data_IF_388878714520
#
_entry.id   IF_388878714520
#
_cell.length_a   1.000
_cell.length_b   1.000
_cell.length_c   1.000
_cell.angle_alpha   90.00
_cell.angle_beta   90.00
_cell.angle_gamma   90.00
#
_symmetry.space_group_name_H-M   'P 1'
#
loop_
_entity.id
_entity.type
_entity.pdbx_description
1 polymer ?
#
# COMPACT_ATOMS: atom_id res chain seq x y z
N UNK A 1 -14.78 -13.48 -1.81
CA UNK A 1 -14.83 -13.75 -3.36
C UNK A 1 -16.28 -12.80 -3.72
N UNK A 2 -17.53 -12.49 -2.67
CA UNK A 2 -18.45 -12.01 -3.26
C UNK A 2 -17.92 -10.21 -3.15
N UNK A 3 -17.33 -9.67 -2.80
CA UNK A 3 -17.30 -8.59 -2.86
C UNK A 3 -16.39 -8.31 -4.40
N UNK A 4 -15.23 -8.82 -4.85
CA UNK A 4 -14.87 -8.58 -5.79
C UNK A 4 -15.57 -8.89 -7.20
N UNK A 5 -16.67 -10.03 -6.90
CA UNK A 5 -17.14 -10.56 -7.52
C UNK A 5 -18.61 -9.51 -8.12
N UNK A 6 -19.28 -8.62 -6.84
CA UNK A 6 -20.15 -7.53 -7.27
C UNK A 6 -19.76 -6.27 -7.70
N UNK A 7 -18.07 -5.50 -7.60
CA UNK A 7 -17.84 -4.47 -7.93
C UNK A 7 -16.60 -4.99 -8.61
N UNK A 8 -15.88 -5.96 -8.78
CA UNK A 8 -14.59 -6.06 -10.24
C UNK A 8 -14.91 -7.57 -10.66
N UNK A 9 -15.42 -7.72 -11.68
CA UNK A 9 -15.87 -9.23 -12.26
C UNK A 9 -14.84 -9.48 -13.04
N UNK A 10 -14.11 -8.37 -13.50
CA UNK A 10 -12.95 -9.43 -14.35
C UNK A 10 -11.61 -9.47 -13.52
N UNK A 11 -11.51 -8.60 -12.30
CA UNK A 11 -10.73 -9.31 -11.32
C UNK A 11 -11.02 -10.77 -10.61
N UNK A 12 -11.68 -10.93 -10.49
CA UNK A 12 -12.36 -12.27 -10.33
C UNK A 12 -12.16 -13.21 -11.14
N UNK A 13 -12.02 -12.83 -12.67
CA UNK A 13 -11.29 -14.26 -13.39
C UNK A 13 -9.49 -14.33 -12.73
N UNK A 14 -9.32 -13.37 -12.73
CA UNK A 14 -7.56 -13.30 -12.34
C UNK A 14 -7.25 -14.03 -10.87
N UNK A 15 -8.52 -13.13 -9.81
CA UNK A 15 -8.12 -14.04 -8.83
C UNK A 15 -8.67 -15.48 -9.07
N UNK A 16 -9.47 -15.92 -9.88
CA UNK A 16 -9.52 -17.70 -9.87
C UNK A 16 -8.62 -18.05 -10.21
N UNK A 17 -7.61 -17.64 -11.39
CA UNK A 17 -6.15 -18.13 -11.65
C UNK A 17 -5.25 -18.30 -11.29
N UNK A 18 -5.14 -17.40 -10.22
CA UNK A 18 -3.93 -17.40 -9.09
C UNK A 18 -3.87 -18.03 -7.92
N UNK A 19 -5.20 -18.39 -7.62
CA UNK A 19 -5.94 -19.68 -6.59
C UNK A 19 -5.88 -20.62 -7.03
N UNK A 20 -5.91 -21.32 -8.42
CA UNK A 20 -5.78 -22.41 -9.51
C UNK A 20 -4.19 -22.54 -9.53
N UNK A 21 -3.08 -21.66 -9.52
CA UNK A 21 -1.91 -21.57 -9.72
C UNK A 21 -1.64 -21.87 -11.74
N UNK A 22 -3.30 -21.69 -11.93
CA UNK A 22 -2.95 -22.00 -13.53
C UNK A 22 -2.34 -20.76 -14.39
N UNK A 23 -2.29 -20.73 -16.11
CA UNK A 23 -1.96 -19.68 -16.84
C UNK A 23 -2.37 -18.63 -16.54
N UNK A 24 -1.34 -17.11 -17.16
CA UNK A 24 -1.11 -16.34 -16.62
C UNK A 24 -0.22 -16.09 -15.06
N UNK A 25 -0.17 -16.91 -14.52
CA UNK A 25 0.97 -17.16 -13.78
C UNK A 25 1.75 -18.81 -13.92
N UNK A 26 2.97 -18.04 -14.14
CA UNK A 26 4.34 -19.15 -14.30
C UNK A 26 4.71 -19.68 -12.64
N UNK A 27 4.21 -20.82 -13.07
CA UNK A 27 4.99 -21.81 -11.72
C UNK A 27 6.42 -21.25 -10.24
N UNK A 28 7.31 -20.96 -11.35
CA UNK A 28 8.06 -20.29 -10.78
C UNK A 28 7.95 -19.25 -9.32
N UNK A 29 6.36 -18.66 -9.61
CA UNK A 29 6.14 -17.72 -9.38
C UNK A 29 5.51 -17.97 -7.57
N UNK A 30 5.89 -19.45 -7.75
CA UNK A 30 4.63 -19.75 -6.24
C UNK A 30 6.03 -20.70 -6.16
N UNK A 31 7.12 -20.30 -6.34
CA UNK A 31 8.52 -21.15 -5.12
C UNK A 31 8.46 -20.32 -4.06
N UNK A 32 9.44 -20.86 -3.10
CA UNK A 32 10.04 -20.43 -1.22
C UNK A 32 10.47 -19.29 -2.25
N UNK A 33 11.24 -19.02 -3.13
CA UNK A 33 12.15 -18.10 -3.30
C UNK A 33 11.76 -16.94 -3.71
N UNK A 34 9.80 -16.86 -3.80
CA UNK A 34 9.14 -15.74 -4.38
C UNK A 34 8.79 -14.79 -3.46
N UNK A 35 9.12 -15.78 -2.00
CA UNK A 35 8.55 -15.04 -0.83
C UNK A 35 9.50 -14.01 -0.20
N UNK A 36 10.70 -13.46 -0.93
CA UNK A 36 11.72 -12.45 -0.62
C UNK A 36 11.60 -11.70 -1.02
N UNK A 37 10.68 -11.64 -2.28
CA UNK A 37 10.10 -10.35 -2.74
C UNK A 37 9.39 -9.54 -2.84
N UNK A 38 9.26 -7.88 -2.31
CA UNK A 38 7.96 -7.56 -2.04
C UNK A 38 7.05 -7.78 -2.79
N UNK A 39 5.52 -7.83 -1.85
CA UNK A 39 3.92 -8.72 -2.13
C UNK A 39 3.79 -7.38 -3.56
N UNK A 40 4.02 -6.31 -3.34
CA UNK A 40 3.70 -5.33 -4.71
C UNK A 40 4.83 -5.49 -5.48
N UNK A 41 5.90 -6.16 -5.10
CA UNK A 41 6.63 -6.08 -6.77
C UNK A 41 6.28 -7.16 -7.21
N UNK A 42 5.92 -8.34 -6.46
CA UNK A 42 5.57 -10.04 -6.52
C UNK A 42 4.39 -9.63 -8.19
N UNK A 43 3.07 -8.89 -7.51
CA UNK A 43 2.22 -8.46 -8.16
C UNK A 43 2.63 -7.69 -9.73
N UNK A 44 3.14 -6.96 -9.26
CA UNK A 44 3.57 -5.69 -10.57
C UNK A 44 4.59 -6.40 -11.31
N UNK A 45 5.12 -7.52 -11.31
CA UNK A 45 5.91 -8.14 -12.10
C UNK A 45 5.10 -9.10 -13.20
N UNK A 46 3.13 -9.15 -12.91
CA UNK A 46 2.66 -9.77 -13.68
C UNK A 46 1.42 -8.95 -14.64
N UNK A 47 1.99 -7.48 -14.45
CA UNK A 47 0.89 -6.55 -14.54
C UNK A 47 0.77 -6.69 -16.11
N UNK A 48 1.21 -7.04 -17.02
CA UNK A 48 1.27 -7.57 -18.97
C UNK A 48 -0.04 -7.95 -18.81
N UNK A 49 0.05 -9.48 -17.87
CA UNK A 49 -1.26 -10.68 -18.17
C UNK A 49 -2.51 -10.75 -17.46
N UNK A 50 -2.49 -9.22 -16.71
CA UNK A 50 -3.80 -8.78 -15.60
C UNK A 50 -4.52 -7.89 -15.85
N UNK A 51 -5.69 -8.15 -15.85
CA UNK A 51 -6.79 -6.71 -16.24
C UNK A 51 -6.28 -5.68 -14.84
N UNK A 52 -6.37 -4.26 -15.52
CA UNK A 52 -6.12 -3.33 -15.05
C UNK A 52 -6.69 -2.85 -13.49
N UNK A 53 -8.09 -3.38 -13.14
CA UNK A 53 -8.98 -3.21 -12.19
C UNK A 53 -7.79 -4.74 -11.31
N UNK A 54 -7.16 -5.65 -11.46
CA UNK A 54 -6.63 -6.78 -10.58
C UNK A 54 -5.15 -5.75 -9.92
N UNK A 55 -4.15 -5.01 -10.90
CA UNK A 55 -3.25 -4.28 -10.50
C UNK A 55 -3.76 -3.33 -9.84
N UNK A 56 -4.81 -2.25 -10.25
CA UNK A 56 -5.27 -1.81 -9.00
C UNK A 56 -5.70 -2.14 -7.52
N UNK A 57 -6.11 -3.16 -7.37
CA UNK A 57 -6.59 -3.32 -5.95
C UNK A 57 -5.25 -4.20 -5.59
N UNK A 58 -4.69 -4.79 -5.82
CA UNK A 58 -2.95 -5.38 -5.48
C UNK A 58 -2.42 -4.73 -5.29
N UNK A 59 -1.99 -3.12 -5.77
CA UNK A 59 -1.77 -1.96 -5.72
C UNK A 59 -2.34 -1.34 -3.99
N UNK A 60 -3.25 -0.89 -4.18
CA UNK A 60 -3.83 -0.31 -3.10
C UNK A 60 -3.67 -1.04 -1.86
N UNK A 61 -4.18 -2.70 -1.97
CA UNK A 61 -4.07 -3.65 -0.97
C UNK A 61 -2.37 -3.71 -0.50
N UNK A 62 -1.46 -3.76 -1.21
CA UNK A 62 -0.57 -3.71 -0.73
C UNK A 62 0.49 -2.11 -0.50
N UNK A 63 -0.38 -1.52 -0.63
CA UNK A 63 0.02 0.04 -0.15
C UNK A 63 -0.63 0.45 1.24
N UNK A 64 -1.93 -0.10 1.09
CA UNK A 64 -2.94 0.25 2.63
C UNK A 64 -1.99 -0.10 3.59
N UNK A 65 -1.98 1.55 4.54
CA UNK A 65 -1.20 1.50 5.58
C UNK A 65 -2.36 0.57 6.75
N UNK A 66 -1.99 -0.95 7.17
CA UNK A 66 -2.79 -1.32 8.14
C UNK A 66 -3.34 -0.88 9.49
N UNK A 67 -2.71 0.30 9.59
CA UNK A 67 -2.87 1.07 11.49
C UNK A 67 -2.83 2.77 11.13
N UNK A 68 -3.24 3.60 11.34
CA UNK A 68 -3.34 4.66 12.24
C UNK A 68 -1.75 4.85 12.88
N UNK A 69 -1.46 3.74 13.41
CA UNK A 69 -0.31 4.26 14.67
C UNK A 69 1.15 4.64 13.40
N UNK A 70 1.39 4.88 12.71
CA UNK A 70 2.19 5.72 11.91
C UNK A 70 1.97 7.03 11.84
N UNK A 71 0.59 7.78 11.60
CA UNK A 71 0.46 8.60 11.89
C UNK A 71 0.55 9.53 12.90
N UNK A 72 -0.30 8.59 14.24
CA UNK A 72 -0.15 8.84 15.58
C UNK A 72 1.39 8.83 16.25
N UNK A 73 2.41 8.09 15.58
CA UNK A 73 3.69 8.63 15.55
C UNK A 73 4.13 9.58 15.31
N UNK A 74 3.94 9.56 14.21
CA UNK A 74 3.85 11.60 13.54
C UNK A 74 3.24 12.40 14.62
N UNK A 75 2.08 12.58 14.87
CA UNK A 75 1.56 13.22 15.71
C UNK A 75 2.34 13.72 17.07
N UNK A 76 2.78 12.64 17.72
CA UNK A 76 3.73 12.32 18.77
C UNK A 76 5.03 12.39 18.67
N UNK A 77 5.49 12.94 17.81
CA UNK A 77 7.00 13.50 17.48
C UNK A 77 6.28 15.04 17.41
N UNK A 78 5.66 15.35 16.56
CA UNK A 78 4.98 17.04 16.43
C UNK A 78 4.05 17.51 17.68
N UNK A 79 4.13 16.86 18.97
CA UNK A 79 3.17 17.01 19.77
C UNK A 79 4.22 18.47 20.86
N UNK A 80 5.42 18.75 20.47
CA UNK A 80 6.25 19.18 21.11
C UNK A 80 5.84 20.85 20.42
N UNK A 81 5.72 20.66 19.16
CA UNK A 81 5.60 21.89 18.06
C UNK A 81 4.08 22.28 17.87
N UNK A 82 3.15 21.66 17.92
CA UNK A 82 1.79 21.56 18.18
C UNK A 82 1.55 22.10 19.66
N UNK A 83 2.07 21.87 20.39
CA UNK A 83 1.59 22.04 21.53
C UNK A 83 1.62 23.08 22.52
N UNK A 84 1.13 24.07 23.45
CA UNK A 84 1.23 25.13 23.71
C UNK A 84 2.36 25.68 24.65
N UNK A 85 3.81 24.42 24.42
CA UNK A 85 4.69 24.72 25.35
C UNK A 85 5.80 25.35 24.92
N UNK A 86 6.22 25.52 23.53
CA UNK A 86 7.47 26.32 23.00
C UNK A 86 7.36 27.05 22.06
N UNK A 87 5.95 26.89 21.28
CA UNK A 87 5.77 27.58 19.40
C UNK A 87 4.34 27.76 18.87
N UNK A 88 3.26 27.63 19.52
CA UNK A 88 2.24 27.39 18.77
C UNK A 88 2.38 28.11 17.44
N UNK A 89 2.55 27.09 16.40
CA UNK A 89 2.57 27.27 15.10
C UNK A 89 1.18 27.17 14.73
N UNK A 90 0.68 28.03 13.66
CA UNK A 90 -0.71 27.96 12.93
C UNK A 90 -0.35 27.15 12.45
N UNK A 91 -2.04 26.19 12.04
CA UNK A 91 -2.18 24.97 11.70
C UNK A 91 -1.58 25.12 10.44
N UNK A 92 -2.16 25.79 9.35
CA UNK A 92 -1.28 26.01 8.03
C UNK A 92 0.19 25.47 7.99
N UNK A 93 1.52 26.27 8.93
CA UNK A 93 2.31 25.91 8.81
C UNK A 93 2.70 24.77 9.42
N UNK A 94 1.93 24.41 10.35
CA UNK A 94 2.01 23.03 11.44
C UNK A 94 1.92 22.12 9.88
N UNK A 95 1.24 21.91 9.58
CA UNK A 95 0.81 21.01 8.05
C UNK A 95 1.88 21.17 7.22
N UNK A 96 2.51 22.41 6.32
CA UNK A 96 3.27 22.17 6.00
C UNK A 96 4.60 21.64 6.36
N UNK A 97 5.29 21.88 7.72
CA UNK A 97 6.26 21.29 8.08
C UNK A 97 5.95 20.08 8.36
N UNK A 98 4.73 19.24 8.50
CA UNK A 98 4.64 17.66 8.81
C UNK A 98 4.84 17.06 7.54
N UNK A 99 4.36 17.97 6.35
CA UNK A 99 4.33 17.37 5.12
C UNK A 99 5.94 17.17 4.68
N UNK A 100 6.68 18.58 4.84
CA UNK A 100 8.31 18.06 4.71
C UNK A 100 8.89 17.46 5.71
N UNK A 101 8.66 17.01 6.99
CA UNK A 101 9.42 16.08 7.53
C UNK A 101 8.75 15.20 6.77
N UNK A 102 7.55 14.66 6.85
CA UNK A 102 7.06 12.87 6.24
C UNK A 102 8.06 12.59 4.70
N UNK A 103 8.20 13.75 3.63
CA UNK A 103 8.78 13.58 2.50
C UNK A 103 9.95 13.04 2.24
N UNK A 104 10.46 13.71 3.53
CA UNK A 104 12.51 14.03 3.82
C UNK A 104 12.50 11.92 4.51
N UNK A 105 11.66 11.72 5.08
CA UNK A 105 12.06 10.46 5.98
C UNK A 105 11.31 9.36 5.17
N UNK A 106 10.58 9.27 4.14
CA UNK A 106 10.01 8.55 3.14
C UNK A 106 10.76 7.41 2.40
N UNK A 107 11.85 7.68 2.54
CA UNK A 107 13.22 7.00 1.74
C UNK A 107 14.15 6.03 2.64
N UNK A 108 13.69 5.70 4.06
CA UNK A 108 14.28 5.26 5.33
C UNK A 108 13.25 3.65 5.63
#
# INVERSE_FOLDING_TARGET
>A
MKYVQEYDPNAMADLLKYRAQTASFHAYLFTPESTIVKPVVWWMSQKRWLHEETNQLAEQLCTAVASSAGIERLFSTFGLVLSRVRNRLGTEKAAKLVTIFRGLNQGQ
#
